data_IF_683936470990
#
_entry.id   IF_683936470990
#
_cell.length_a   1.000
_cell.length_b   1.000
_cell.length_c   1.000
_cell.angle_alpha   90.00
_cell.angle_beta   90.00
_cell.angle_gamma   90.00
#
_symmetry.space_group_name_H-M   'P 1'
#
loop_
_entity.id
_entity.type
_entity.pdbx_description
1 polymer ?
#
# COMPACT_ATOMS: atom_id res chain seq x y z
N UNK A 1 31.61 -5.71 2.90
CA UNK A 1 30.49 -5.18 2.00
C UNK A 1 29.76 -5.65 2.57
N UNK A 2 29.20 -4.12 2.84
CA UNK A 2 28.26 -3.59 3.98
C UNK A 2 26.74 -3.43 3.25
N UNK A 3 25.51 -4.00 3.11
CA UNK A 3 24.46 -3.80 2.79
C UNK A 3 24.04 -1.78 3.09
N UNK A 4 23.08 -1.45 1.92
CA UNK A 4 22.57 -0.49 2.11
C UNK A 4 21.40 -0.40 3.00
N UNK A 5 22.24 0.56 4.05
CA UNK A 5 20.79 0.49 5.09
C UNK A 5 19.81 1.94 3.93
N UNK A 6 18.24 1.31 4.13
CA UNK A 6 17.52 2.08 3.54
C UNK A 6 17.59 3.43 4.21
N UNK A 7 16.91 3.78 3.91
CA UNK A 7 16.38 5.46 4.88
C UNK A 7 15.29 5.55 5.51
N UNK A 8 15.57 5.83 6.72
CA UNK A 8 14.46 6.12 7.49
C UNK A 8 13.28 6.10 7.24
N UNK A 9 12.24 5.36 7.72
CA UNK A 9 11.08 5.48 6.95
C UNK A 9 10.50 6.69 8.08
N UNK A 10 9.85 7.49 7.27
CA UNK A 10 9.12 8.86 7.49
C UNK A 10 7.81 8.39 8.95
N UNK A 11 7.93 9.45 10.41
CA UNK A 11 7.01 9.10 11.17
C UNK A 11 5.42 9.31 10.58
N UNK A 12 5.03 7.57 10.55
CA UNK A 12 3.35 7.73 10.53
C UNK A 12 2.87 7.96 11.66
N UNK A 13 1.76 8.79 11.35
CA UNK A 13 1.03 8.76 12.37
C UNK A 13 0.39 7.30 12.73
N UNK A 14 0.50 7.54 14.31
CA UNK A 14 0.16 6.27 14.59
C UNK A 14 -1.43 6.60 15.91
N UNK A 15 -2.08 5.81 15.61
CA UNK A 15 -3.35 6.28 15.84
C UNK A 15 -3.00 5.89 17.42
N UNK A 16 -3.43 6.78 18.46
CA UNK A 16 -3.39 6.36 19.76
C UNK A 16 -3.99 5.19 20.19
N UNK A 17 -2.74 3.89 20.58
CA UNK A 17 -2.72 2.81 21.10
C UNK A 17 -3.85 2.00 21.40
N UNK A 18 -4.17 1.07 19.72
CA UNK A 18 -5.23 -0.17 20.25
C UNK A 18 -4.94 -1.28 20.78
N UNK A 19 -5.51 -1.03 22.10
CA UNK A 19 -4.56 -2.11 23.24
C UNK A 19 -5.14 -3.56 22.13
N UNK A 20 -4.76 -4.67 22.51
CA UNK A 20 -4.10 -5.65 21.73
C UNK A 20 -5.46 -6.28 21.55
N UNK A 21 -6.83 -6.31 21.98
CA UNK A 21 -8.32 -6.61 22.03
C UNK A 21 -8.75 -5.72 21.64
N UNK A 22 -8.50 -4.41 21.26
CA UNK A 22 -9.23 -3.75 20.13
C UNK A 22 -9.07 -4.01 19.20
N UNK A 23 -10.88 -4.31 18.37
CA UNK A 23 -10.92 -4.35 17.23
C UNK A 23 -10.53 -3.22 16.30
N UNK A 24 -9.69 -3.72 15.27
CA UNK A 24 -9.24 -2.29 14.57
C UNK A 24 -10.18 -1.99 13.44
N UNK A 25 -10.14 -0.89 13.02
CA UNK A 25 -11.44 0.01 12.38
C UNK A 25 -11.09 -0.74 10.37
N UNK A 26 -10.36 -1.02 10.16
CA UNK A 26 -10.15 -1.70 8.76
C UNK A 26 -9.38 -2.70 9.04
N UNK A 27 -9.87 -3.87 8.35
CA UNK A 27 -8.65 -5.10 8.09
C UNK A 27 -8.59 -5.52 6.57
N UNK A 28 -7.73 -5.30 6.00
CA UNK A 28 -7.69 -5.70 3.98
C UNK A 28 -7.19 -7.21 4.36
N UNK A 29 -7.58 -8.15 3.71
CA UNK A 29 -7.40 -9.25 3.27
C UNK A 29 -6.80 -9.52 1.97
N UNK A 30 -5.58 -9.73 1.46
CA UNK A 30 -4.95 -9.37 -0.07
C UNK A 30 -4.27 -8.29 0.19
N UNK A 31 -3.06 -8.44 -0.55
CA UNK A 31 -2.21 -6.59 -0.94
C UNK A 31 -2.19 -6.84 -2.19
N UNK A 32 -2.92 -6.63 -3.28
CA UNK A 32 -3.24 -6.65 -4.87
C UNK A 32 -3.28 -4.97 -4.89
N UNK A 33 -3.55 -4.33 -5.81
CA UNK A 33 -3.57 -3.06 -6.50
C UNK A 33 -4.30 -2.71 -6.06
N UNK A 34 -5.85 -3.31 -5.69
CA UNK A 34 -7.20 -2.26 -4.85
C UNK A 34 -6.81 -2.12 -3.61
N UNK A 35 -6.46 -3.46 -2.83
CA UNK A 35 -5.99 -2.76 -1.22
C UNK A 35 -4.47 -1.91 -0.94
N UNK A 36 -3.92 -2.18 -1.93
CA UNK A 36 -2.65 -1.50 -1.83
C UNK A 36 -3.26 0.42 -2.33
N UNK A 37 -3.63 0.20 -3.58
CA UNK A 37 -4.57 1.66 -3.13
C UNK A 37 -5.28 2.04 -2.10
N UNK A 38 -6.00 1.25 -1.35
CA UNK A 38 -6.58 1.77 -0.15
C UNK A 38 -6.11 2.53 0.84
N UNK A 39 -4.47 1.47 0.97
CA UNK A 39 -3.80 1.33 1.92
C UNK A 39 -2.87 2.94 1.94
N UNK A 40 -2.52 3.44 0.35
CA UNK A 40 -2.34 4.51 -0.15
C UNK A 40 -3.37 5.67 0.20
N UNK A 41 -4.33 5.49 0.09
CA UNK A 41 -5.07 6.55 0.61
C UNK A 41 -5.59 6.73 2.13
N UNK A 42 -5.47 5.23 2.58
CA UNK A 42 -5.39 5.59 4.74
C UNK A 42 -4.10 5.98 5.01
N UNK A 43 -3.22 6.14 4.50
CA UNK A 43 -1.70 6.56 4.77
C UNK A 43 -1.56 8.00 5.62
N UNK A 44 -2.63 9.09 4.77
CA UNK A 44 -2.47 9.93 5.89
C UNK A 44 -3.92 10.11 6.95
N UNK A 45 -3.99 9.48 7.21
CA UNK A 45 -5.25 9.39 7.75
C UNK A 45 -4.90 8.88 9.29
N UNK A 46 -4.34 9.54 10.46
CA UNK A 46 -4.06 9.33 11.33
C UNK A 46 -4.55 8.60 12.63
N UNK A 47 -6.08 9.07 12.29
CA UNK A 47 -7.25 8.20 13.31
C UNK A 47 -7.93 7.23 13.04
N UNK A 48 -7.09 6.92 11.19
CA UNK A 48 -7.78 5.62 11.11
C UNK A 48 -6.51 4.25 11.15
N UNK A 49 -7.08 3.17 11.85
CA UNK A 49 -6.63 1.98 12.53
C UNK A 49 -7.19 0.71 11.38
N UNK A 50 -5.54 1.41 10.13
CA UNK A 50 -5.66 0.09 9.47
C UNK A 50 -4.58 -1.07 9.21
N UNK A 51 -5.08 -2.02 8.66
CA UNK A 51 -4.01 -3.02 8.68
C UNK A 51 -4.56 -4.10 7.61
N UNK A 52 -3.64 -3.97 6.91
CA UNK A 52 -3.78 -5.31 5.41
C UNK A 52 -2.30 -5.90 5.12
N UNK A 53 -3.21 -7.24 5.36
CA UNK A 53 -2.30 -8.84 5.29
C UNK A 53 -2.50 -9.57 3.79
N UNK A 54 -1.03 -10.26 3.47
CA UNK A 54 -1.34 -10.66 2.29
C UNK A 54 -0.49 -11.89 2.96
N UNK A 55 -0.52 -13.30 2.39
CA UNK A 55 0.33 -14.85 2.64
C UNK A 55 1.19 -14.51 1.72
N UNK A 56 1.25 -13.87 0.65
CA UNK A 56 2.65 -14.19 0.14
C UNK A 56 3.80 -13.08 0.81
N UNK A 57 4.67 -13.46 0.90
CA UNK A 57 6.40 -12.85 1.62
C UNK A 57 6.30 -11.49 1.17
N UNK A 58 5.80 -10.95 -0.70
CA UNK A 58 6.43 -9.96 -1.15
C UNK A 58 5.49 -9.79 -2.33
N UNK A 59 5.05 -8.62 -1.84
CA UNK A 59 4.62 -8.14 -3.32
C UNK A 59 4.81 -8.64 -4.85
N UNK A 60 3.90 -9.41 -5.34
CA UNK A 60 3.86 -9.50 -7.09
C UNK A 60 3.06 -9.69 -7.69
N UNK A 61 3.00 -8.64 -8.48
CA UNK A 61 1.32 -8.18 -9.67
C UNK A 61 1.32 -9.48 -10.93
N UNK A 62 0.56 -10.18 -10.48
CA UNK A 62 0.60 -11.24 -12.13
C UNK A 62 1.88 -11.61 -12.83
N UNK A 63 2.80 -12.21 -11.62
CA UNK A 63 4.27 -12.09 -12.00
C UNK A 63 4.16 -13.75 -13.05
N UNK A 64 3.27 -14.63 -13.33
CA UNK A 64 3.35 -15.40 -14.57
C UNK A 64 3.10 -14.27 -15.55
N UNK A 65 2.07 -13.90 -15.50
CA UNK A 65 1.78 -13.19 -17.00
C UNK A 65 3.06 -11.73 -17.44
N UNK A 66 3.71 -11.12 -16.63
CA UNK A 66 5.30 -10.20 -17.06
C UNK A 66 5.67 -10.95 -18.59
N UNK A 67 5.08 -11.26 -19.50
CA UNK A 67 5.60 -11.20 -20.93
C UNK A 67 6.29 -10.13 -21.56
N UNK A 68 7.40 -10.66 -22.14
CA UNK A 68 8.26 -10.04 -23.46
C UNK A 68 7.42 -8.58 -24.00
N UNK A 69 7.77 -7.48 -23.69
CA UNK A 69 6.76 -6.40 -24.77
C UNK A 69 5.44 -6.05 -24.18
N UNK A 70 4.80 -6.99 -22.61
CA UNK A 70 3.52 -6.49 -22.37
C UNK A 70 3.74 -5.08 -21.93
N UNK A 71 2.24 -4.24 -21.84
CA UNK A 71 1.83 -3.06 -21.78
C UNK A 71 0.80 -3.30 -20.34
N UNK A 72 1.39 -2.24 -20.16
CA UNK A 72 -0.68 -1.58 -19.15
C UNK A 72 -1.39 -1.11 -20.08
N UNK A 73 -2.36 -1.63 -20.22
CA UNK A 73 -3.56 -0.78 -20.84
C UNK A 73 -4.10 0.40 -20.61
N UNK A 74 -4.17 0.97 -19.40
CA UNK A 74 -4.38 1.83 -19.00
C UNK A 74 -3.67 3.21 -18.81
N UNK A 75 -4.15 4.29 -18.98
CA UNK A 75 -3.33 5.55 -18.52
C UNK A 75 -2.66 4.91 -17.19
N UNK A 76 -1.97 5.94 -17.29
CA UNK A 76 -0.38 6.11 -16.08
C UNK A 76 -1.20 7.06 -15.41
N UNK A 77 -2.11 7.92 -15.74
CA UNK A 77 -3.17 8.40 -14.37
C UNK A 77 -4.15 7.65 -13.89
N UNK A 78 -4.30 6.37 -14.03
CA UNK A 78 -4.71 5.30 -13.87
C UNK A 78 -3.92 4.70 -12.88
N UNK A 79 -3.30 5.23 -12.32
CA UNK A 79 -2.28 4.36 -10.89
C UNK A 79 -2.97 4.10 -9.95
N UNK A 80 -2.12 3.81 -8.89
CA UNK A 80 -3.61 3.63 -7.59
C UNK A 80 -4.28 4.72 -6.59
N UNK A 81 -3.48 5.99 -7.01
CA UNK A 81 -4.37 7.20 -6.29
C UNK A 81 -4.51 8.17 -7.08
N UNK A 82 -4.11 8.65 -7.89
CA UNK A 82 -4.06 9.94 -8.69
C UNK A 82 -5.44 10.06 -8.68
N UNK A 83 -6.25 9.38 -9.55
CA UNK A 83 -7.65 9.91 -9.87
C UNK A 83 -8.45 10.46 -8.45
N UNK A 84 -7.95 9.81 -6.86
CA UNK A 84 -8.64 9.71 -6.02
C UNK A 84 -7.91 11.33 -5.17
N UNK A 85 -6.65 11.14 -5.44
CA UNK A 85 -5.96 12.01 -5.04
C UNK A 85 -4.64 13.32 -5.57
N UNK A 86 -4.81 13.77 -6.72
CA UNK A 86 -3.38 13.65 -7.34
C UNK A 86 -2.44 14.34 -7.07
N UNK A 87 -2.79 14.77 -5.76
CA UNK A 87 -1.66 15.16 -4.54
C UNK A 87 -0.96 14.69 -3.72
N UNK A 88 -1.25 12.86 -3.62
CA UNK A 88 -1.01 11.99 -3.05
C UNK A 88 1.01 11.76 -3.26
N UNK A 89 1.75 11.27 -2.62
CA UNK A 89 3.03 10.73 -2.46
C UNK A 89 3.36 9.35 -3.11
N UNK A 90 2.18 8.82 -3.17
CA UNK A 90 2.21 7.45 -3.53
C UNK A 90 2.08 7.38 -4.88
N UNK A 91 1.71 8.15 -5.92
CA UNK A 91 1.44 8.44 -7.12
C UNK A 91 2.80 8.00 -8.13
#
# INVERSE_FOLDING_TARGET
MTAPTDPPNPPHPQPPYSAPDTPRDLVGVGIGPCNLSLAALAHPLAELDAVFYDQAPAFAWHPGLLLDGSRIQVPFLADLVTLADPTSPWS
#
